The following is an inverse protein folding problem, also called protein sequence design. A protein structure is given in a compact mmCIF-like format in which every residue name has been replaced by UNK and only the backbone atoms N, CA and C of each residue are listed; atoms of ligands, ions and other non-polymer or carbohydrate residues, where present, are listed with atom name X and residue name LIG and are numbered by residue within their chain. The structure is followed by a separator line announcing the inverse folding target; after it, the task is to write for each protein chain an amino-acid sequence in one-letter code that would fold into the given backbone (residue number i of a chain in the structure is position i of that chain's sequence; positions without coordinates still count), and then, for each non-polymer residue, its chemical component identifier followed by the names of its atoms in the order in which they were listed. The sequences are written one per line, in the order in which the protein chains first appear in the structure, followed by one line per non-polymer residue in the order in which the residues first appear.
data_IF_482741318751
#
_entry.id   IF_482741318751
#
_cell.length_a   1.000
_cell.length_b   1.000
_cell.length_c   1.000
_cell.angle_alpha   90.00
_cell.angle_beta   90.00
_cell.angle_gamma   90.00
#
_symmetry.space_group_name_H-M   'P 1'
#
loop_
_entity.id
_entity.type
_entity.pdbx_description
1 polymer ?
#
# COMPACT_ATOMS: atom_id res chain seq x y z
N UNK A 1 -4.93 17.14 -7.80
CA UNK A 1 -5.67 16.59 -7.18
C UNK A 1 -6.44 14.84 -7.06
N UNK A 2 -6.56 14.46 -6.57
CA UNK A 2 -6.85 12.56 -7.04
C UNK A 2 -7.73 12.54 -5.53
N UNK A 3 -8.80 11.60 -5.91
CA UNK A 3 -9.54 10.99 -5.35
C UNK A 3 -9.92 9.81 -4.88
N UNK A 4 -9.11 8.99 -3.21
CA UNK A 4 -8.32 7.81 -3.05
C UNK A 4 -9.41 7.37 -2.09
N UNK A 5 -9.82 5.94 -2.38
CA UNK A 5 -10.36 4.83 -1.42
C UNK A 5 -9.10 4.31 -0.65
N UNK A 6 -9.09 4.52 1.25
CA UNK A 6 -8.13 3.75 1.99
C UNK A 6 -8.74 2.71 2.93
N UNK A 7 -8.70 1.89 2.55
CA UNK A 7 -8.71 0.03 2.62
C UNK A 7 -8.08 0.21 3.73
N UNK A 8 -8.42 0.13 4.88
CA UNK A 8 -8.04 0.09 6.23
C UNK A 8 -8.12 -1.36 6.98
N UNK A 9 -6.82 -2.60 7.02
CA UNK A 9 -7.16 -3.61 7.54
C UNK A 9 -6.42 -3.82 9.22
N UNK A 10 -5.79 -2.82 9.60
CA UNK A 10 -4.68 -3.02 10.95
C UNK A 10 -3.47 -2.87 10.48
N UNK A 11 -2.87 -3.37 11.03
CA UNK A 11 -1.42 -3.73 11.53
C UNK A 11 -0.61 -2.15 11.82
N UNK A 12 0.68 -2.46 11.76
CA UNK A 12 1.74 -1.17 12.59
C UNK A 12 0.84 0.40 12.07
N UNK A 13 0.74 0.36 10.82
CA UNK A 13 0.35 1.56 10.37
C UNK A 13 -1.09 2.43 10.22
N UNK A 14 -1.87 1.53 11.01
CA UNK A 14 -3.27 1.97 11.25
C UNK A 14 -3.51 1.81 12.78
N UNK A 15 -1.71 1.99 14.12
CA UNK A 15 -2.43 1.86 14.94
C UNK A 15 -1.24 2.96 15.88
N UNK A 16 -2.28 3.35 16.91
CA UNK A 16 -1.78 4.05 18.15
C UNK A 16 -1.32 3.17 19.41
N UNK A 17 0.25 3.97 20.14
CA UNK A 17 0.47 3.31 21.57
C UNK A 17 0.32 4.41 22.56
N UNK A 18 -0.35 4.03 23.84
CA UNK A 18 -0.79 4.18 24.83
C UNK A 18 0.64 3.96 25.75
N UNK A 19 1.77 3.55 25.46
CA UNK A 19 2.85 3.12 25.91
C UNK A 19 2.68 1.99 26.44
N UNK A 20 1.99 0.84 26.34
CA UNK A 20 1.92 -0.52 26.52
C UNK A 20 1.33 -1.54 25.68
N UNK A 21 1.02 -1.08 24.73
CA UNK A 21 -0.44 -1.69 23.68
C UNK A 21 -0.39 -0.44 22.69
N UNK A 22 0.13 -2.01 21.71
CA UNK A 22 -0.11 -1.11 20.13
C UNK A 22 -2.12 -1.81 19.94
N UNK A 23 -2.73 -0.21 19.84
CA UNK A 23 -4.21 -0.88 19.41
C UNK A 23 -4.83 -0.42 18.10
N UNK A 24 -4.92 -1.23 17.19
CA UNK A 24 -5.10 -0.56 16.09
C UNK A 24 -6.84 0.32 15.75
N UNK A 25 -6.47 1.44 15.88
CA UNK A 25 -7.45 2.94 16.10
C UNK A 25 -7.47 3.63 14.45
N UNK A 26 -8.64 3.79 14.36
CA UNK A 26 -9.56 4.71 13.31
C UNK A 26 -9.06 6.22 13.40
N UNK A 27 -8.72 6.55 14.19
CA UNK A 27 -7.55 7.95 14.87
C UNK A 27 -6.07 8.12 14.47
N UNK A 28 -5.67 6.57 14.45
CA UNK A 28 -4.20 6.58 13.43
C UNK A 28 -4.12 7.33 12.23
N UNK A 29 -4.87 6.35 11.35
CA UNK A 29 -5.56 6.56 9.98
C UNK A 29 -6.00 8.57 9.91
N UNK A 30 -6.28 8.81 10.58
CA UNK A 30 -7.07 10.19 10.40
C UNK A 30 -5.71 11.20 10.22
N UNK A 31 -4.94 10.51 11.62
CA UNK A 31 -3.58 11.36 11.94
C UNK A 31 -2.77 11.41 11.08
N UNK A 32 -2.68 9.95 10.03
CA UNK A 32 -1.69 10.04 8.80
C UNK A 32 -2.09 10.84 7.73
N UNK A 33 -3.50 11.09 7.46
CA UNK A 33 -3.89 11.59 7.03
C UNK A 33 -3.50 13.03 6.64
N UNK A 34 -4.26 13.74 8.14
CA UNK A 34 -3.63 14.95 8.67
C UNK A 34 -2.12 15.81 8.54
N UNK A 35 -1.11 14.65 8.71
CA UNK A 35 0.05 14.71 8.43
C UNK A 35 0.06 14.76 7.20
N UNK A 36 -0.37 13.79 6.13
CA UNK A 36 0.06 14.47 4.87
C UNK A 36 -0.47 15.65 4.54
N UNK A 37 -1.63 16.13 4.74
CA UNK A 37 -2.14 17.43 4.55
C UNK A 37 -1.86 18.47 4.93
N UNK A 38 -0.82 18.51 5.97
CA UNK A 38 0.12 19.11 7.02
C UNK A 38 1.41 19.43 5.78
N UNK A 39 1.65 18.48 5.52
CA UNK A 39 3.11 18.55 5.06
C UNK A 39 2.67 18.79 3.53
N UNK A 40 1.74 17.96 2.83
CA UNK A 40 1.79 18.23 1.30
C UNK A 40 0.77 18.87 0.54
N UNK A 41 -0.15 19.63 1.22
CA UNK A 41 -1.13 20.18 1.07
C UNK A 41 -2.57 19.26 1.17
N UNK A 42 -3.91 19.62 1.04
CA UNK A 42 -5.46 19.43 0.97
C UNK A 42 -5.42 19.80 -0.39
N UNK A 43 -5.39 18.81 -1.28
CA UNK A 43 -5.30 18.96 -2.74
C UNK A 43 -6.52 17.54 -2.83
N UNK A 44 -5.76 16.51 -2.30
CA UNK A 44 -6.33 15.33 -2.48
C UNK A 44 -7.07 14.62 -1.61
N UNK A 45 -8.69 14.03 -2.09
CA UNK A 45 -9.99 13.63 -1.44
C UNK A 45 -9.47 11.96 -0.73
N UNK A 46 -9.78 11.90 0.09
CA UNK A 46 -9.55 10.67 0.88
C UNK A 46 -10.54 10.29 1.51
N UNK A 47 -11.65 8.87 1.02
CA UNK A 47 -12.68 8.63 2.21
C UNK A 47 -11.89 7.03 2.27
N UNK A 48 -12.49 6.78 3.59
CA UNK A 48 -11.84 5.66 4.42
C UNK A 48 -12.86 4.43 4.66
N UNK A 49 -12.35 3.61 4.57
CA UNK A 49 -13.15 2.14 4.74
C UNK A 49 -12.27 1.29 6.19
N UNK A 50 -12.95 0.50 6.53
CA UNK A 50 -12.44 -0.10 7.69
C UNK A 50 -13.10 -1.81 7.50
N UNK A 51 -13.04 -2.79 6.49
CA UNK A 51 -13.62 -4.01 6.41
C UNK A 51 -12.84 -4.99 7.45
N UNK A 52 -11.87 -4.60 7.91
CA UNK A 52 -11.57 -5.57 8.28
C UNK A 52 -10.23 -5.10 9.42
N UNK A 53 -9.71 -5.42 11.05
CA UNK A 53 -8.94 -4.71 11.84
C UNK A 53 -8.47 -5.70 12.52
N UNK A 54 -7.14 -6.52 11.85
CA UNK A 54 -6.19 -7.39 12.58
C UNK A 54 -4.93 -7.06 12.33
N UNK A 55 -4.05 -7.73 13.69
CA UNK A 55 -3.03 -7.41 13.31
C UNK A 55 -2.16 -8.94 11.82
N UNK A 56 -1.52 -8.36 11.43
CA UNK A 56 -1.56 -9.09 10.01
C UNK A 56 -0.76 -10.43 10.58
N UNK A 57 0.15 -10.85 12.20
CA UNK A 57 0.46 -11.89 12.30
C UNK A 57 -0.59 -13.00 12.36
N UNK A 58 -1.50 -12.63 12.68
CA UNK A 58 -2.77 -13.32 12.45
C UNK A 58 -4.00 -13.50 11.41
N UNK A 59 -3.21 -13.26 10.32
CA UNK A 59 -3.86 -13.20 9.16
C UNK A 59 -4.15 -14.54 8.75
N UNK A 60 -5.64 -15.31 8.56
CA UNK A 60 -5.97 -16.35 7.82
C UNK A 60 -6.36 -16.08 6.49
N UNK A 61 -6.47 -17.16 5.50
CA UNK A 61 -7.03 -17.28 4.25
C UNK A 61 -8.65 -15.88 4.38
N UNK A 62 -9.54 -16.68 5.29
CA UNK A 62 -10.66 -15.75 5.12
C UNK A 62 -10.90 -13.96 5.29
N UNK A 63 -9.64 -14.11 6.06
CA UNK A 63 -9.43 -12.70 6.19
C UNK A 63 -9.21 -11.46 4.40
N UNK A 64 -8.43 -12.87 3.84
CA UNK A 64 -8.48 -12.04 2.25
C UNK A 64 -9.37 -11.86 1.40
N UNK A 65 -10.14 -13.39 2.12
CA UNK A 65 -11.36 -13.43 1.19
C UNK A 65 -12.42 -12.02 1.35
N UNK A 66 -12.28 -11.72 2.73
CA UNK A 66 -13.37 -10.80 3.75
C UNK A 66 -12.56 -8.89 2.54
N UNK A 67 -11.17 -9.45 2.95
CA UNK A 67 -11.09 -7.77 1.79
C UNK A 67 -11.48 -7.74 0.36
N UNK A 68 -10.89 -9.00 -0.23
CA UNK A 68 -11.35 -8.73 -1.58
C UNK A 68 -12.70 -8.70 -1.54
N UNK A 69 -13.73 -9.66 -1.33
CA UNK A 69 -15.32 -9.12 -1.38
C UNK A 69 -15.73 -7.94 -0.98
N UNK A 70 -15.28 -7.22 -0.17
CA UNK A 70 -15.64 -5.62 0.38
C UNK A 70 -15.10 -5.26 -1.05
N UNK A 71 -13.48 -5.33 -1.77
CA UNK A 71 -13.36 -4.01 -2.46
C UNK A 71 -13.94 -4.22 -3.82
N UNK A 72 -14.28 -6.07 -4.26
CA UNK A 72 -14.90 -6.25 -5.16
C UNK A 72 -16.58 -5.59 -4.87
N UNK A 73 -17.06 -5.09 -4.48
CA UNK A 73 -18.68 -5.06 -3.84
C UNK A 73 -18.74 -3.65 -3.70
N UNK A 74 -17.52 -2.93 -3.58
CA UNK A 74 -17.26 -1.61 -3.64
C UNK A 74 -17.67 -0.57 -4.53
N UNK A 75 -18.16 0.72 -4.45
CA UNK A 75 -18.66 1.34 -5.66
C UNK A 75 -17.12 2.25 -5.81
N UNK A 76 -16.26 1.75 -6.14
CA UNK A 76 -14.95 2.39 -6.49
C UNK A 76 -15.03 3.53 -7.94
N UNK A 77 -16.19 3.70 -8.98
CA UNK A 77 -16.76 4.82 -9.56
C UNK A 77 -16.75 6.03 -8.76
N UNK A 78 -15.62 6.78 -9.86
CA UNK A 78 -15.28 7.84 -9.07
C UNK A 78 -14.28 8.74 -8.40
N UNK A 79 -13.59 7.19 -8.14
CA UNK A 79 -12.24 7.10 -7.39
C UNK A 79 -10.96 6.82 -8.58
N UNK A 80 -9.83 7.84 -7.92
CA UNK A 80 -8.55 7.70 -9.08
C UNK A 80 -7.72 6.25 -8.22
N UNK A 81 -7.82 5.90 -7.11
CA UNK A 81 -7.13 4.93 -7.20
C UNK A 81 -7.77 4.10 -5.33
N UNK A 82 -7.24 2.85 -5.40
CA UNK A 82 -6.79 2.48 -3.31
C UNK A 82 -6.09 2.18 -3.08
N UNK A 83 -5.85 2.86 -1.90
CA UNK A 83 -4.58 2.33 -0.95
C UNK A 83 -5.18 1.34 -0.02
N UNK A 84 -4.43 0.70 0.37
CA UNK A 84 -4.65 -0.68 1.15
C UNK A 84 -3.60 -0.47 2.54
N UNK A 85 -3.85 -0.20 3.60
CA UNK A 85 -2.84 0.17 4.88
C UNK A 85 -2.85 -1.41 5.68
N UNK A 86 -2.36 -1.69 5.25
CA UNK A 86 -1.50 -3.25 5.48
C UNK A 86 -0.43 -3.39 7.26
N UNK A 87 0.19 -4.66 7.78
CA UNK A 87 1.09 -4.97 8.59
C UNK A 87 2.41 -5.43 7.79
N UNK A 88 3.42 -5.27 8.55
CA UNK A 88 4.38 -5.46 7.76
C UNK A 88 4.98 -6.99 7.25
N UNK A 89 4.56 -7.82 8.54
CA UNK A 89 4.58 -9.66 8.71
C UNK A 89 4.24 -10.06 7.48
N UNK A 90 2.80 -9.79 7.48
CA UNK A 90 2.44 -10.74 5.89
C UNK A 90 2.16 -9.65 4.80
N UNK A 91 2.65 -8.47 4.84
CA UNK A 91 2.76 -7.82 3.26
C UNK A 91 2.85 -8.38 2.31
N UNK A 92 4.55 -9.21 2.45
CA UNK A 92 4.35 -9.75 1.18
C UNK A 92 3.26 -11.28 0.14
N UNK A 93 2.67 -11.71 1.26
CA UNK A 93 1.62 -12.45 0.94
C UNK A 93 0.07 -11.68 0.60
N UNK A 94 -0.16 -11.13 1.29
CA UNK A 94 -0.91 -10.32 1.06
C UNK A 94 -1.16 -8.83 -0.12
N UNK A 95 0.18 -8.89 -0.51
CA UNK A 95 0.59 -8.25 -1.94
C UNK A 95 0.23 -8.56 -2.90
N UNK A 96 0.88 -10.08 -2.87
CA UNK A 96 0.58 -11.33 -3.95
C UNK A 96 -1.11 -11.71 -4.16
N UNK A 97 -1.42 -12.04 -3.22
CA UNK A 97 -2.86 -12.73 -2.78
C UNK A 97 -4.12 -11.75 -3.87
N UNK A 98 -3.56 -10.79 -2.77
CA UNK A 98 -4.87 -9.04 -3.43
C UNK A 98 -4.40 -8.89 -4.92
N UNK A 99 -3.25 -8.77 -5.16
CA UNK A 99 -2.73 -8.53 -6.60
C UNK A 99 -3.39 -9.72 -7.67
N UNK A 100 -3.31 -10.80 -7.36
CA UNK A 100 -3.77 -11.64 -8.43
C UNK A 100 -5.07 -11.53 -8.34
N UNK A 101 -5.77 -10.81 -6.99
CA UNK A 101 -7.18 -11.09 -7.59
C UNK A 101 -8.06 -9.62 -7.91
N UNK A 102 -7.11 -8.79 -7.37
CA UNK A 102 -8.02 -7.68 -7.81
C UNK A 102 -7.27 -6.73 -9.01
N UNK A 103 -6.18 -6.89 -9.39
CA UNK A 103 -5.40 -6.00 -11.01
C UNK A 103 -6.41 -5.77 -11.92
N UNK A 104 -7.44 -7.10 -12.03
CA UNK A 104 -8.43 -6.32 -12.99
C UNK A 104 -8.92 -5.16 -12.93
N UNK A 105 -9.13 -4.55 -11.67
CA UNK A 105 -9.77 -3.26 -11.66
C UNK A 105 -8.95 -2.27 -12.48
N UNK A 106 -10.42 -1.15 -12.75
CA UNK A 106 -9.92 -0.47 -13.45
C UNK A 106 -8.73 1.22 -12.98
N UNK A 107 -8.27 0.83 -11.70
CA UNK A 107 -8.17 1.96 -11.15
C UNK A 107 -6.87 1.01 -10.24
N UNK A 108 -5.72 1.98 -10.14
CA UNK A 108 -4.16 1.41 -9.43
C UNK A 108 -4.83 0.96 -7.96
N UNK A 109 -4.43 0.01 -7.24
CA UNK A 109 -4.21 -0.58 -6.03
C UNK A 109 -2.65 -0.83 -5.61
N UNK A 110 -2.62 0.40 -4.37
CA UNK A 110 -1.43 0.39 -3.98
C UNK A 110 -1.39 0.39 -2.10
N UNK A 111 -0.80 -1.21 -1.81
CA UNK A 111 -0.60 -1.62 -0.31
C UNK A 111 1.05 -0.86 -0.18
N UNK A 112 0.56 -0.15 1.31
CA UNK A 112 1.73 0.40 2.01
C UNK A 112 1.55 -0.38 3.35
N UNK A 113 2.65 -0.80 4.40
CA UNK A 113 2.49 -0.81 5.32
C UNK A 113 3.82 -0.13 6.35
N UNK A 114 4.20 -0.31 6.93
CA UNK A 114 4.86 0.90 8.32
C UNK A 114 5.98 -0.10 9.00
N UNK A 115 7.13 0.40 9.22
CA UNK A 115 8.27 -0.41 10.54
C UNK A 115 7.62 0.09 12.36
N UNK A 116 7.07 0.98 11.90
CA UNK A 116 6.32 1.80 13.25
C UNK A 116 5.50 2.80 12.98
N UNK A 117 4.60 2.92 14.38
CA UNK A 117 3.46 3.87 14.38
C UNK A 117 3.36 5.24 13.83
N UNK A 118 2.57 5.79 13.44
CA UNK A 118 2.88 6.89 12.53
C UNK A 118 3.66 8.25 13.20
N UNK A 119 3.24 8.10 14.90
CA UNK A 119 3.79 9.14 15.86
C UNK A 119 5.40 8.82 16.02
N UNK A 120 5.62 7.96 15.21
CA UNK A 120 6.70 7.34 15.99
C UNK A 120 8.15 8.39 14.83
N UNK A 121 9.15 9.09 15.36
CA UNK A 121 10.14 9.71 14.33
C UNK A 121 10.66 9.07 13.56
N UNK A 122 10.83 7.81 13.51
CA UNK A 122 11.18 6.39 12.89
C UNK A 122 10.41 6.00 11.60
N UNK A 123 8.98 6.41 11.60
CA UNK A 123 8.48 5.62 11.19
C UNK A 123 8.57 6.10 9.37
N UNK A 124 8.32 5.26 8.90
CA UNK A 124 8.10 5.78 7.15
C UNK A 124 6.47 5.33 6.57
N UNK A 125 5.61 5.59 7.49
CA UNK A 125 4.31 5.50 6.92
C UNK A 125 4.21 6.45 6.06
N UNK A 126 4.60 7.61 6.70
CA UNK A 126 4.44 8.57 5.94
C UNK A 126 4.60 9.25 4.48
N UNK A 127 6.32 8.79 4.33
CA UNK A 127 6.30 8.54 3.17
C UNK A 127 5.92 7.24 2.27
N UNK A 128 5.56 6.42 2.58
CA UNK A 128 4.86 5.49 1.92
C UNK A 128 3.54 5.76 1.55
N UNK A 129 2.71 6.17 2.46
CA UNK A 129 1.41 6.78 2.01
C UNK A 129 1.61 7.91 1.00
N UNK A 130 2.71 9.23 0.92
CA UNK A 130 2.64 9.70 0.04
C UNK A 130 3.07 9.56 -1.38
N UNK A 131 4.31 8.36 -1.26
CA UNK A 131 4.64 7.25 -2.39
C UNK A 131 3.21 6.75 -3.27
N UNK A 132 2.13 6.36 -2.46
CA UNK A 132 1.26 5.53 -2.60
C UNK A 132 -0.11 6.27 -3.11
N UNK A 133 -0.03 7.56 -2.98
CA UNK A 133 -0.65 8.86 -3.85
C UNK A 133 0.30 9.12 -4.84
N UNK A 134 1.13 8.87 -4.96
CA UNK A 134 2.33 9.49 -6.30
C UNK A 134 2.10 8.48 -6.74
N UNK A 135 1.87 7.33 -7.22
CA UNK A 135 1.49 6.16 -7.96
C UNK A 135 0.14 5.97 -8.09
N UNK A 136 -0.85 6.26 -7.69
CA UNK A 136 -1.97 6.65 -8.02
C UNK A 136 -2.09 7.90 -8.96
N UNK A 137 -1.48 8.54 -9.15
CA UNK A 137 -1.54 10.09 -9.73
C UNK A 137 -0.58 9.62 -11.19
N UNK A 138 0.32 8.38 -10.98
CA UNK A 138 0.94 7.78 -12.17
C UNK A 138 0.53 6.90 -13.25
N UNK A 139 -0.18 6.29 -12.88
CA UNK A 139 -0.65 5.03 -13.34
C UNK A 139 -1.73 4.87 -13.23
N UNK A 140 -3.15 4.23 -14.18
CA UNK A 140 -4.12 4.58 -14.68
C UNK A 140 -5.30 2.93 -14.01
N UNK A 141 -3.86 2.17 -13.51
CA UNK A 141 -4.48 0.64 -13.19
C UNK A 141 -3.63 0.09 -13.11
N UNK A 142 -3.60 -1.04 -11.85
CA UNK A 142 -2.44 -2.18 -11.61
C UNK A 142 -2.45 -2.10 -10.59
N UNK A 143 -1.50 -3.07 -9.72
CA UNK A 143 -1.45 -3.74 -8.52
C UNK A 143 0.14 -3.29 -7.84
N UNK A 144 0.17 -2.58 -7.04
CA UNK A 144 1.78 -2.17 -6.54
C UNK A 144 1.51 -2.33 -4.95
N UNK A 145 2.94 -2.78 -4.70
CA UNK A 145 3.18 -2.37 -3.61
C UNK A 145 4.55 -1.27 -3.15
N UNK A 146 3.76 -0.49 -2.31
CA UNK A 146 5.29 0.66 -2.03
C UNK A 146 5.46 0.22 -0.74
N UNK A 147 7.14 0.12 -0.22
CA UNK A 147 7.56 0.22 0.85
C UNK A 147 8.99 0.98 0.44
N UNK A 148 9.73 2.06 1.44
CA UNK A 148 10.32 2.90 1.12
C UNK A 148 11.49 3.26 2.49
N UNK A 149 12.64 3.26 2.90
CA UNK A 149 13.09 3.58 4.01
C UNK A 149 12.42 5.46 4.49
N UNK A 150 13.08 5.83 5.73
CA UNK A 150 12.15 6.59 6.11
C UNK A 150 12.28 7.76 5.52
N UNK A 151 13.30 8.31 4.92
CA UNK A 151 13.66 9.46 4.26
C UNK A 151 14.37 8.98 2.88
N UNK A 152 13.94 10.05 1.96
CA UNK A 152 13.72 9.33 0.22
C UNK A 152 13.08 8.80 0.14
N UNK A 153 13.51 8.25 -1.09
CA UNK A 153 12.92 7.43 -1.99
C UNK A 153 12.08 5.44 -1.31
N UNK A 154 10.89 6.35 -1.99
CA UNK A 154 10.38 4.79 -1.86
C UNK A 154 10.25 3.82 -2.92
N UNK A 155 10.69 2.41 -2.70
CA UNK A 155 10.76 1.46 -3.66
C UNK A 155 9.71 1.40 -3.83
N UNK A 156 9.11 0.67 -5.22
CA UNK A 156 7.75 0.44 -5.69
C UNK A 156 8.24 -1.26 -6.06
N UNK A 157 7.08 -2.03 -5.35
CA UNK A 157 7.11 -3.35 -5.56
C UNK A 157 6.07 -4.28 -7.01
N UNK A 158 6.42 -5.21 -7.84
CA UNK A 158 5.49 -5.88 -8.18
C UNK A 158 5.10 -6.76 -6.57
N UNK A 159 3.89 -6.95 -6.83
CA UNK A 159 3.50 -7.31 -5.81
C UNK A 159 3.54 -8.96 -5.70
N UNK A 160 3.55 -9.29 -6.40
CA UNK A 160 3.90 -10.88 -6.60
C UNK A 160 5.74 -11.13 -6.79
N UNK A 161 6.46 -10.26 -6.23
CA UNK A 161 7.66 -10.50 -6.86
C UNK A 161 8.37 -9.81 -5.02
N UNK A 162 7.50 -9.20 -4.23
CA UNK A 162 8.10 -8.81 -3.00
C UNK A 162 8.13 -10.11 -2.22
N UNK A 163 9.18 -9.73 -1.48
CA UNK A 163 9.89 -10.64 -0.57
C UNK A 163 9.53 -10.44 0.85
N UNK A 164 9.14 -11.54 1.67
CA UNK A 164 9.62 -10.99 3.31
C UNK A 164 10.22 -9.98 3.81
N UNK A 165 10.23 -9.06 4.40
CA UNK A 165 11.07 -8.29 5.32
C UNK A 165 12.46 -9.49 5.75
N UNK A 166 13.44 -8.57 5.57
CA UNK A 166 15.00 -8.73 6.49
C UNK A 166 14.71 -8.57 7.52
N UNK A 167 14.53 -9.97 8.32
CA UNK A 167 14.57 -9.32 9.95
C UNK A 167 15.83 -8.66 10.50
N UNK A 168 17.18 -8.23 10.10
CA UNK A 168 17.78 -7.56 10.27
C UNK A 168 18.09 -5.81 10.53
N UNK A 169 17.00 -5.72 9.06
CA UNK A 169 16.91 -4.37 8.56
C UNK A 169 15.45 -4.16 7.97
N UNK A 170 14.64 -4.96 8.66
CA UNK A 170 12.93 -4.23 8.42
C UNK A 170 12.87 -3.97 6.84
N UNK A 171 13.61 -4.00 5.69
CA UNK A 171 13.51 -3.96 4.63
C UNK A 171 12.87 -5.39 3.68
N UNK A 172 11.95 -4.38 2.81
CA UNK A 172 11.55 -5.54 1.84
C UNK A 172 12.34 -5.34 0.73
N UNK A 173 12.78 -6.50 -0.07
CA UNK A 173 13.37 -6.94 -1.29
C UNK A 173 12.54 -7.73 -2.37
N UNK A 174 12.63 -7.13 -3.74
CA UNK A 174 12.22 -8.29 -4.73
C UNK A 174 12.89 -9.19 -5.08
N UNK A 175 12.18 -10.47 -5.34
CA UNK A 175 12.94 -11.73 -6.25
C UNK A 175 14.22 -11.20 -7.23
N UNK A 176 15.23 -11.71 -7.17
CA UNK A 176 16.48 -11.20 -7.95
C UNK A 176 16.96 -10.06 -8.23
N UNK A 177 16.54 -9.38 -6.76
CA UNK A 177 16.95 -7.62 -6.90
C UNK A 177 16.20 -6.64 -7.65
N UNK A 178 15.20 -7.03 -7.97
CA UNK A 178 14.44 -6.42 -9.29
C UNK A 178 12.86 -5.30 -9.28
N UNK A 179 13.22 -4.34 -8.21
CA UNK A 179 12.27 -3.73 -7.71
C UNK A 179 11.78 -2.85 -9.41
N UNK A 180 10.13 -2.62 -9.87
CA UNK A 180 9.47 -2.24 -10.42
C UNK A 180 10.25 -0.40 -10.26
N UNK A 181 10.15 -0.02 -9.92
CA UNK A 181 10.73 1.25 -9.57
C UNK A 181 10.85 2.10 -8.09
N UNK A 182 10.99 3.49 -8.18
CA UNK A 182 11.07 4.51 -7.45
C UNK A 182 10.80 5.16 -6.99
N UNK A 183 10.00 5.81 -6.33
CA UNK A 183 9.23 6.99 -5.83
C UNK A 183 9.96 7.91 -5.06
N UNK A 184 10.55 9.32 -6.21
CA UNK A 184 11.26 10.46 -5.40
C UNK A 184 10.29 11.75 -5.15
N UNK A 185 10.16 12.32 -4.32
CA UNK A 185 8.90 12.99 -4.07
C UNK A 185 8.04 12.78 -5.14
N UNK A 186 7.39 13.48 -5.74
CA UNK A 186 5.75 13.26 -6.57
C UNK A 186 6.27 12.48 -7.71
N UNK A 187 7.71 11.87 -8.37
CA UNK A 187 8.21 11.29 -8.85
C UNK A 187 8.28 9.89 -9.42
N UNK A 188 7.69 8.99 -10.21
CA UNK A 188 8.26 7.62 -10.25
C UNK A 188 9.52 7.55 -11.47
N UNK A 189 10.15 6.96 -11.11
CA UNK A 189 10.99 6.33 -11.80
C UNK A 189 11.19 4.82 -11.98
N UNK A 190 10.98 4.25 -12.96
CA UNK A 190 11.68 3.23 -13.49
C UNK A 190 13.09 2.20 -12.97
N UNK A 191 13.21 1.18 -12.61
CA UNK A 191 14.65 0.67 -12.58
C UNK A 191 14.98 0.30 -14.19
N UNK A 192 16.11 0.34 -13.76
CA UNK A 192 16.95 -0.06 -15.47
C UNK A 192 16.66 -1.35 -15.62
N UNK A 193 16.06 -2.12 -14.41
CA UNK A 193 15.91 -3.50 -14.77
C UNK A 193 14.66 -4.12 -14.63
N UNK A 194 13.41 -3.08 -15.03
CA UNK A 194 12.55 -3.44 -15.28
C UNK A 194 12.47 -3.43 -16.79
N UNK A 195 12.55 -4.92 -17.16
CA UNK A 195 12.16 -5.10 -18.35
C UNK A 195 11.08 -4.65 -18.65
N UNK A 196 10.66 -3.43 -19.33
CA UNK A 196 9.60 -2.50 -19.62
C UNK A 196 8.39 -3.46 -20.23
N UNK A 197 7.91 -3.27 -18.41
CA UNK A 197 6.62 -3.94 -18.26
C UNK A 197 5.77 -2.40 -19.36
N UNK A 198 5.73 -2.38 -20.39
CA UNK A 198 4.88 -1.55 -20.93
C UNK A 198 3.63 -0.58 -20.37
N UNK A 199 3.02 0.40 -19.90
CA UNK A 199 2.31 0.56 -19.46
C UNK A 199 0.86 -0.25 -19.38
N UNK A 200 1.24 -1.14 -20.71
CA UNK A 200 -0.40 -1.67 -21.27
C UNK A 200 -0.02 -3.25 -20.86
N UNK A 201 1.31 -3.67 -20.15
CA UNK A 201 1.54 -4.97 -19.89
C UNK A 201 1.02 -5.35 -18.48
N UNK A 202 1.72 -4.17 -17.50
CA UNK A 202 0.92 -3.75 -15.67
C UNK A 202 -0.53 -3.19 -16.14
N UNK A 203 -1.15 -3.30 -17.07
CA UNK A 203 -2.63 -2.62 -17.03
C UNK A 203 -3.13 -4.28 -17.73
N UNK A 204 -2.92 -5.10 -18.33
CA UNK A 204 -3.52 -6.40 -19.39
C UNK A 204 -3.72 -7.55 -18.39
N UNK A 205 -3.65 -7.38 -17.14
CA UNK A 205 -3.60 -8.51 -16.37
C UNK A 205 -4.92 -9.09 -16.59
N UNK A 206 -4.82 -10.08 -16.34
CA UNK A 206 -6.70 -11.10 -16.78
C UNK A 206 -6.96 -11.54 -15.17
N UNK A 207 -8.10 -11.06 -15.38
CA UNK A 207 -9.28 -11.54 -14.03
C UNK A 207 -8.14 -13.13 -13.61
N UNK A 208 -8.23 -13.11 -12.63
CA UNK A 208 -7.43 -14.73 -11.75
C UNK A 208 -8.68 -15.81 -11.82
N UNK A 209 -8.76 -16.68 -12.66
CA UNK A 209 -10.22 -17.91 -12.34
C UNK A 209 -9.53 -18.62 -10.88
N UNK A 210 -10.48 -17.98 -9.80
CA UNK A 210 -10.76 -18.40 -8.55
C UNK A 210 -11.67 -19.48 -8.67
#
# INVERSE_FOLDING_TARGET
MAKVLIVLTGGTIGSISDGEIIDVDEKASLLLIDKYCEKYGKEDDFTLVQPLNIASENLEPTHWETMINFILEYNINGFDGIIITHGSDTLSYSSAMLSMCLCHLPIPIVLIASNYIVLDERSNALNNFHSAVSIIKCFSRGAFTVFGDRIGKSRVFLPTRILEADGLTDNFQSFGGKELGFVNGEKFEFTEFSINPTKAEIESHRKPIL
#
